data_IF_186780164326
#
_entry.id   IF_186780164326
#
_cell.length_a   1.000
_cell.length_b   1.000
_cell.length_c   1.000
_cell.angle_alpha   90.00
_cell.angle_beta   90.00
_cell.angle_gamma   90.00
#
_symmetry.space_group_name_H-M   'P 1'
#
loop_
_entity.id
_entity.type
_entity.pdbx_description
1 polymer ?
#
# COMPACT_ATOMS: atom_id res chain seq x y z
N UNK A 1 -9.44 25.93 30.03
CA UNK A 1 -9.58 25.36 29.19
C UNK A 1 -8.61 25.77 27.83
N UNK A 2 -7.73 25.58 27.54
CA UNK A 2 -6.92 26.28 25.84
C UNK A 2 -7.53 25.73 24.68
N UNK A 3 -6.78 27.52 24.17
CA UNK A 3 -7.44 27.73 22.60
C UNK A 3 -7.73 26.89 21.71
N UNK A 4 -6.53 25.47 21.77
CA UNK A 4 -6.97 24.43 20.83
C UNK A 4 -7.79 23.30 21.21
N UNK A 5 -8.66 23.56 22.22
CA UNK A 5 -9.75 22.68 22.67
C UNK A 5 -10.97 23.49 22.40
N UNK A 6 -11.33 24.62 22.09
CA UNK A 6 -12.21 24.89 21.72
C UNK A 6 -12.06 25.04 19.74
N UNK A 7 -11.12 25.25 19.24
CA UNK A 7 -11.26 25.21 17.98
C UNK A 7 -11.41 23.27 17.60
N UNK A 8 -11.03 22.73 18.47
CA UNK A 8 -11.37 21.41 17.74
C UNK A 8 -12.94 20.77 18.38
N UNK A 9 -13.19 21.61 19.22
CA UNK A 9 -14.83 21.42 19.66
C UNK A 9 -15.69 22.54 18.25
N UNK A 10 -15.54 23.54 17.77
CA UNK A 10 -16.26 24.09 16.44
C UNK A 10 -15.88 23.02 15.70
N UNK A 11 -14.46 22.41 15.33
CA UNK A 11 -14.22 21.38 13.93
C UNK A 11 -15.09 20.30 14.27
N UNK A 12 -15.87 19.98 15.41
CA UNK A 12 -16.23 18.33 15.71
C UNK A 12 -18.05 18.68 15.10
N UNK A 13 -18.67 20.43 15.51
CA UNK A 13 -19.61 20.66 14.89
C UNK A 13 -19.54 21.12 13.36
N UNK A 14 -19.39 20.40 12.49
CA UNK A 14 -18.90 20.80 11.06
C UNK A 14 -20.60 21.47 10.38
N UNK A 15 -21.62 20.93 10.72
CA UNK A 15 -22.71 20.98 10.43
C UNK A 15 -23.19 22.51 11.03
N UNK A 16 -22.44 23.30 11.60
CA UNK A 16 -23.14 25.06 12.24
C UNK A 16 -22.86 25.49 10.85
N UNK A 17 -23.96 26.65 10.95
CA UNK A 17 -24.36 27.01 9.77
C UNK A 17 -22.86 28.47 9.23
N UNK A 18 -21.76 28.67 10.97
CA UNK A 18 -20.58 28.86 10.23
C UNK A 18 -19.31 28.25 9.78
N UNK A 19 -19.06 27.11 10.10
CA UNK A 19 -18.31 26.06 9.59
C UNK A 19 -18.75 25.68 8.04
N UNK A 20 -19.70 25.66 7.85
CA UNK A 20 -20.18 25.30 6.51
C UNK A 20 -20.28 26.53 5.37
N UNK A 21 -20.51 27.79 6.14
CA UNK A 21 -19.91 29.23 5.41
C UNK A 21 -18.20 29.04 5.29
N UNK A 22 -17.59 28.66 6.29
CA UNK A 22 -16.36 28.67 6.18
C UNK A 22 -15.43 28.01 5.17
N UNK A 23 -16.33 26.66 5.54
CA UNK A 23 -15.52 25.58 4.43
C UNK A 23 -15.34 25.58 2.90
N UNK A 24 -16.72 26.47 2.66
CA UNK A 24 -17.53 26.62 1.58
C UNK A 24 -16.39 27.73 0.53
N UNK A 25 -16.34 28.57 1.56
CA UNK A 25 -15.24 29.51 0.99
C UNK A 25 -13.95 29.29 0.45
N UNK A 26 -13.24 28.25 1.56
CA UNK A 26 -12.07 27.52 1.40
C UNK A 26 -12.02 26.89 0.04
N UNK A 27 -13.28 25.58 0.13
CA UNK A 27 -13.11 24.99 -1.38
C UNK A 27 -13.52 25.41 -2.23
N UNK A 28 -14.16 26.95 -2.81
CA UNK A 28 -13.82 27.57 -3.89
C UNK A 28 -12.94 28.15 -4.20
N UNK A 29 -11.85 28.41 -2.81
CA UNK A 29 -10.49 28.92 -2.91
C UNK A 29 -9.62 27.47 -3.41
N UNK A 30 -9.60 26.79 -3.05
CA UNK A 30 -9.14 25.26 -3.21
C UNK A 30 -9.26 24.64 -4.59
N UNK A 31 -9.90 25.22 -5.22
CA UNK A 31 -10.47 24.57 -6.68
C UNK A 31 -10.18 25.32 -7.73
N UNK A 32 -9.33 26.93 -7.69
CA UNK A 32 -8.59 27.97 -8.50
C UNK A 32 -7.36 27.48 -8.19
N UNK A 33 -6.81 27.05 -7.04
CA UNK A 33 -5.10 26.30 -6.75
C UNK A 33 -5.31 25.06 -7.94
N UNK A 34 -3.64 25.12 -8.05
CA UNK A 34 -3.51 23.75 -8.37
C UNK A 34 -3.47 22.34 -8.04
N UNK A 35 -3.67 21.46 -8.80
CA UNK A 35 -3.51 19.95 -7.96
C UNK A 35 -2.89 19.53 -6.85
N UNK A 36 -1.31 19.81 -6.12
CA UNK A 36 -1.06 20.23 -5.54
C UNK A 36 0.20 21.36 -5.13
N UNK A 37 -0.53 21.72 -4.19
CA UNK A 37 0.19 23.43 -4.06
C UNK A 37 1.20 23.42 -2.19
N UNK A 38 1.89 24.18 -1.84
CA UNK A 38 2.78 24.25 -0.74
C UNK A 38 1.85 25.63 -0.17
N UNK A 39 0.96 25.42 1.34
CA UNK A 39 0.54 26.10 1.73
C UNK A 39 1.36 26.42 3.08
N UNK A 40 1.40 27.70 3.15
CA UNK A 40 1.88 28.67 4.31
C UNK A 40 1.88 28.53 5.94
N UNK A 41 0.60 28.22 5.97
CA UNK A 41 0.27 27.38 7.71
C UNK A 41 -0.75 26.69 7.38
N UNK A 42 -0.55 25.45 8.37
CA UNK A 42 -1.69 25.04 8.18
C UNK A 42 -3.19 25.52 8.55
N UNK A 43 -4.25 25.02 7.94
CA UNK A 43 -5.20 25.59 7.94
C UNK A 43 -5.98 25.11 8.97
N UNK A 44 -5.75 23.92 9.95
CA UNK A 44 -5.89 23.38 11.50
C UNK A 44 -4.96 22.98 11.95
N UNK A 45 -4.06 24.04 12.65
CA UNK A 45 -3.31 24.11 13.35
C UNK A 45 -3.54 22.83 14.93
N UNK A 46 -4.83 23.13 15.25
CA UNK A 46 -5.10 21.95 16.46
C UNK A 46 -5.17 20.91 15.84
N UNK A 47 -5.23 20.02 14.57
CA UNK A 47 -5.20 19.08 14.15
C UNK A 47 -3.26 18.43 13.71
N UNK A 48 -2.81 19.38 12.70
CA UNK A 48 -1.96 19.34 12.76
C UNK A 48 -0.33 19.19 14.11
N UNK A 49 -0.69 19.70 15.01
CA UNK A 49 -0.32 19.64 16.29
C UNK A 49 -0.30 18.20 16.97
N UNK A 50 -1.73 17.20 16.80
CA UNK A 50 -2.25 16.47 17.58
C UNK A 50 -0.91 14.71 16.91
N UNK A 51 -0.95 15.57 15.10
CA UNK A 51 -0.14 14.71 14.46
C UNK A 51 1.10 14.89 13.99
N UNK A 52 1.82 16.13 14.97
CA UNK A 52 3.15 15.87 15.24
C UNK A 52 3.96 17.12 14.07
N UNK A 53 3.03 18.19 13.97
CA UNK A 53 3.44 19.51 12.95
C UNK A 53 3.95 20.27 14.40
N UNK A 54 5.37 20.64 14.01
CA UNK A 54 5.46 21.82 15.05
C UNK A 54 6.07 23.14 14.36
N UNK A 55 5.78 24.43 14.28
CA UNK A 55 6.05 25.57 14.05
C UNK A 55 7.80 25.70 14.76
N UNK A 56 8.25 24.87 13.60
CA UNK A 56 10.00 25.07 13.23
C UNK A 56 10.28 24.90 11.88
N UNK A 57 11.31 25.33 11.34
CA UNK A 57 11.86 25.47 10.23
C UNK A 57 12.17 23.82 9.90
N UNK A 58 12.53 23.27 8.85
CA UNK A 58 12.27 21.81 8.28
C UNK A 58 10.80 20.94 8.18
N UNK A 59 9.89 21.86 8.37
CA UNK A 59 7.92 21.06 8.38
C UNK A 59 7.70 21.97 7.09
N UNK A 60 7.19 20.83 6.83
CA UNK A 60 6.14 22.09 5.22
C UNK A 60 4.92 21.52 5.09
N UNK A 61 3.81 22.11 4.77
CA UNK A 61 2.51 21.68 4.31
C UNK A 61 2.47 21.86 3.28
N UNK A 62 1.90 20.61 2.61
CA UNK A 62 1.03 20.79 1.13
C UNK A 62 -0.15 20.09 1.32
N UNK A 63 -1.18 20.96 0.16
CA UNK A 63 -2.38 20.88 -0.06
C UNK A 63 -2.49 19.97 -1.07
N UNK A 64 -3.25 19.29 -1.20
CA UNK A 64 -3.59 18.26 -2.49
C UNK A 64 -4.99 17.69 -2.64
N UNK A 65 -5.89 17.61 -3.51
CA UNK A 65 -6.85 17.48 -4.00
C UNK A 65 -6.94 15.95 -4.91
N UNK A 66 -8.04 15.03 -4.56
CA UNK A 66 -8.03 13.67 -4.49
C UNK A 66 -9.59 13.65 -5.22
N UNK A 67 -9.81 13.39 -6.31
CA UNK A 67 -10.89 12.77 -6.73
C UNK A 67 -11.71 12.54 -6.13
N UNK A 68 -13.03 12.10 -5.93
CA UNK A 68 -13.86 11.68 -5.16
C UNK A 68 -14.45 10.62 -5.94
N UNK A 69 -14.91 9.21 -5.49
CA UNK A 69 -15.88 7.91 -6.12
C UNK A 69 -15.01 7.04 -6.12
N UNK A 70 -15.72 5.74 -6.84
CA UNK A 70 -15.06 4.88 -7.19
C UNK A 70 -13.93 4.66 -8.25
N UNK A 71 -13.19 3.45 -8.45
CA UNK A 71 -11.99 3.53 -9.08
C UNK A 71 -12.94 2.58 -10.56
N UNK A 72 -13.07 3.00 -11.81
CA UNK A 72 -12.69 2.30 -12.90
C UNK A 72 -11.84 1.37 -13.41
N UNK A 73 -11.73 0.28 -13.90
CA UNK A 73 -10.88 -0.62 -14.46
C UNK A 73 -10.36 -0.21 -15.47
N UNK A 74 -9.12 -0.26 -16.17
CA UNK A 74 -8.59 0.07 -16.95
C UNK A 74 -8.85 -0.92 -17.90
N UNK A 75 -9.47 -0.89 -18.54
CA UNK A 75 -10.16 -1.99 -19.93
C UNK A 75 -10.92 -0.93 -20.90
N UNK A 76 -9.97 -1.45 -22.17
CA UNK A 76 -10.52 -0.44 -23.57
C UNK A 76 -11.81 -1.15 -23.98
N UNK A 77 -12.54 0.13 -23.63
CA UNK A 77 -14.29 -0.26 -24.14
C UNK A 77 -15.05 -0.90 -22.97
N UNK A 78 -14.20 -1.36 -21.48
CA UNK A 78 -15.04 -1.79 -20.96
C UNK A 78 -15.28 -3.52 -20.70
N UNK A 79 -13.89 -3.90 -21.91
CA UNK A 79 -14.49 -5.64 -22.65
C UNK A 79 -13.44 -6.27 -21.52
N UNK A 80 -14.15 -7.10 -20.87
CA UNK A 80 -13.40 -8.13 -19.79
C UNK A 80 -13.43 -9.29 -20.40
N UNK A 81 -12.27 -10.43 -20.47
CA UNK A 81 -12.36 -11.23 -21.42
C UNK A 81 -11.68 -12.44 -19.94
N UNK A 82 -12.79 -13.76 -19.73
CA UNK A 82 -12.52 -14.71 -18.94
C UNK A 82 -14.00 -14.87 -18.27
N UNK A 83 -13.67 -15.27 -17.15
CA UNK A 83 -15.02 -16.13 -16.10
C UNK A 83 -15.66 -15.17 -15.69
N UNK A 84 -17.23 -15.00 -15.69
CA UNK A 84 -18.01 -13.75 -15.43
C UNK A 84 -17.61 -13.27 -14.10
N UNK A 85 -17.22 -13.67 -13.19
CA UNK A 85 -17.06 -13.08 -11.68
C UNK A 85 -15.58 -11.59 -12.07
N UNK A 86 -15.24 -11.66 -13.32
CA UNK A 86 -14.28 -11.02 -13.52
C UNK A 86 -14.67 -9.55 -14.23
N UNK A 87 -16.01 -9.85 -14.42
CA UNK A 87 -16.45 -8.50 -15.74
C UNK A 87 -16.92 -7.34 -15.59
N UNK A 88 -16.83 -7.26 -13.64
CA UNK A 88 -17.03 -6.14 -13.12
C UNK A 88 -16.21 -4.98 -13.77
N UNK A 89 -16.86 -3.46 -14.29
CA UNK A 89 -15.49 -2.44 -14.64
C UNK A 89 -16.13 -0.86 -13.58
N UNK A 90 -17.38 -0.89 -13.28
CA UNK A 90 -17.52 0.51 -12.76
C UNK A 90 -17.90 0.31 -11.52
N UNK A 91 -18.12 -0.62 -10.65
CA UNK A 91 -18.37 -0.80 -9.17
C UNK A 91 -17.76 -1.11 -8.11
N UNK A 92 -16.35 -0.87 -8.84
CA UNK A 92 -15.02 -1.48 -7.89
C UNK A 92 -14.69 -0.45 -7.22
N UNK A 93 -14.25 -0.92 -6.07
CA UNK A 93 -13.64 0.02 -4.90
C UNK A 93 -12.15 0.29 -5.06
N UNK A 94 -11.27 1.40 -4.57
CA UNK A 94 -10.34 0.79 -4.45
C UNK A 94 -9.69 0.31 -3.21
N UNK A 95 -8.91 -0.16 -3.29
CA UNK A 95 -8.38 -0.96 -2.01
C UNK A 95 -7.49 0.02 -1.08
N UNK A 96 -7.19 1.25 -1.43
CA UNK A 96 -6.61 2.10 -0.65
C UNK A 96 -7.11 3.28 0.02
N UNK A 97 -7.60 4.26 0.93
CA UNK A 97 -8.42 5.22 1.29
C UNK A 97 -7.69 6.09 0.50
N UNK A 98 -8.36 7.16 -0.06
CA UNK A 98 -8.52 8.85 -0.87
C UNK A 98 -6.81 9.38 0.20
N UNK A 99 -7.37 9.43 1.36
CA UNK A 99 -6.52 9.87 2.07
C UNK A 99 -4.72 9.48 2.01
N UNK A 100 -4.53 7.77 2.06
CA UNK A 100 -3.33 7.27 1.77
C UNK A 100 -2.78 7.83 0.14
N UNK A 101 -3.93 8.01 -0.66
CA UNK A 101 -3.81 8.15 -2.29
C UNK A 101 -2.87 9.70 -1.99
N UNK A 102 -3.23 10.53 -1.06
CA UNK A 102 -3.31 12.13 -1.46
C UNK A 102 -1.51 11.77 -0.67
N UNK A 103 -1.36 11.38 0.56
CA UNK A 103 -0.09 11.10 0.48
C UNK A 103 1.16 10.33 -0.54
N UNK A 104 0.66 9.69 -1.01
CA UNK A 104 1.64 8.89 -2.20
C UNK A 104 1.67 9.60 -3.52
N UNK A 105 0.61 10.92 -3.57
CA UNK A 105 1.15 11.60 -4.79
C UNK A 105 1.75 12.70 -3.75
N UNK A 106 1.68 13.05 -2.83
CA UNK A 106 2.58 14.55 -2.11
C UNK A 106 3.99 13.82 -2.42
N UNK A 107 4.43 12.77 -1.37
CA UNK A 107 5.45 12.03 -1.43
C UNK A 107 6.10 11.84 -2.69
N UNK A 108 5.47 11.60 -4.21
CA UNK A 108 6.01 11.07 -5.17
C UNK A 108 6.83 12.69 -5.61
N UNK A 109 5.75 13.48 -6.02
CA UNK A 109 5.83 14.86 -6.19
C UNK A 109 7.57 15.34 -5.59
N UNK A 110 7.50 15.71 -4.24
CA UNK A 110 8.33 15.58 -3.07
C UNK A 110 9.36 14.65 -2.29
N UNK A 111 9.85 14.20 -3.20
CA UNK A 111 10.87 12.90 -3.49
C UNK A 111 11.86 13.02 -1.95
N UNK A 112 12.43 14.72 -1.94
CA UNK A 112 13.31 14.72 -1.02
C UNK A 112 12.63 14.84 0.29
N UNK A 113 11.71 14.70 0.59
CA UNK A 113 10.47 15.01 1.44
C UNK A 113 10.41 13.87 1.82
N UNK A 114 9.82 13.49 3.66
CA UNK A 114 9.87 13.02 4.23
C UNK A 114 8.30 12.34 4.74
N UNK A 115 7.29 12.06 4.60
CA UNK A 115 5.78 12.64 4.67
C UNK A 115 5.78 12.03 6.21
N UNK A 116 5.40 12.71 6.99
CA UNK A 116 4.72 12.54 8.51
C UNK A 116 3.52 12.20 8.49
N UNK A 117 2.69 12.70 8.06
CA UNK A 117 0.90 12.19 8.36
C UNK A 117 0.70 13.54 7.67
N UNK A 118 -1.22 13.49 7.58
CA UNK A 118 -2.22 13.85 7.09
C UNK A 118 -3.34 13.54 7.64
N UNK A 119 -4.16 14.84 7.10
CA UNK A 119 -5.61 15.00 7.75
C UNK A 119 -6.21 16.22 6.56
N UNK A 120 -7.59 15.98 6.79
CA UNK A 120 -8.90 16.22 6.11
C UNK A 120 -9.11 17.47 6.51
N UNK A 121 -9.30 18.43 5.22
CA UNK A 121 -9.56 20.14 5.48
C UNK A 121 -10.90 20.63 4.75
N UNK A 122 -11.38 19.65 3.97
CA UNK A 122 -12.61 19.91 3.00
C UNK A 122 -12.66 18.86 2.24
N UNK A 123 -13.95 19.26 1.48
CA UNK A 123 -14.91 18.12 0.39
C UNK A 123 -15.63 19.18 -0.63
N UNK A 124 -15.68 19.16 -1.30
CA UNK A 124 -16.29 18.81 -2.90
C UNK A 124 -16.97 17.88 -3.01
N UNK A 125 -18.11 18.17 -4.09
CA UNK A 125 -18.89 17.02 -4.39
C UNK A 125 -17.92 15.90 -5.41
N UNK A 126 -16.85 16.95 -6.21
CA UNK A 126 -16.15 16.23 -7.06
C UNK A 126 -14.81 15.54 -6.29
N UNK A 127 -14.28 16.13 -5.33
CA UNK A 127 -13.13 16.42 -4.79
C UNK A 127 -12.89 16.02 -3.25
N UNK A 128 -11.73 15.66 -2.64
CA UNK A 128 -11.80 15.81 -1.21
C UNK A 128 -10.27 16.70 -0.98
N UNK A 129 -9.87 17.40 0.02
CA UNK A 129 -9.21 18.07 0.04
C UNK A 129 -8.26 17.63 1.74
N UNK A 130 -6.67 17.11 1.84
CA UNK A 130 -5.80 17.07 2.52
C UNK A 130 -4.99 18.12 2.35
N UNK A 131 -4.41 18.18 3.92
CA UNK A 131 -3.06 18.52 4.11
C UNK A 131 -2.44 17.59 4.30
N UNK A 132 -0.91 17.35 3.74
CA UNK A 132 0.21 16.52 4.18
C UNK A 132 1.34 17.33 4.71
N UNK A 133 1.50 16.73 5.71
CA UNK A 133 2.60 17.42 6.88
C UNK A 133 3.84 16.10 6.88
N UNK A 134 4.69 17.00 5.55
CA UNK A 134 6.27 16.84 5.08
C UNK A 134 7.17 17.23 6.03
N UNK A 135 8.89 16.85 6.34
CA UNK A 135 9.64 16.63 6.85
C UNK A 135 10.79 17.10 5.93
N UNK A 136 11.57 18.15 5.85
CA UNK A 136 13.02 18.03 5.88
C UNK A 136 13.68 17.00 6.42
N UNK A 137 14.40 16.03 5.55
CA UNK A 137 15.50 15.29 6.31
C UNK A 137 16.76 15.71 6.93
N UNK A 138 16.92 16.84 5.38
CA UNK A 138 18.33 17.63 5.72
C UNK A 138 18.49 18.60 6.59
N UNK A 139 17.32 19.34 7.13
CA UNK A 139 17.22 20.45 7.87
C UNK A 139 18.21 20.36 8.96
N UNK A 140 19.37 21.32 9.61
CA UNK A 140 19.31 21.17 10.87
C UNK A 140 18.29 21.08 12.36
N UNK A 141 17.49 21.68 12.18
CA UNK A 141 16.42 22.14 12.86
C UNK A 141 15.56 20.59 13.13
N UNK A 142 15.48 19.36 11.97
CA UNK A 142 15.35 18.64 11.88
C UNK A 142 15.96 17.21 12.89
N UNK A 143 17.40 17.37 12.27
CA UNK A 143 18.05 16.35 12.97
C UNK A 143 18.73 16.73 14.02
N UNK A 144 18.92 17.71 14.98
CA UNK A 144 19.34 18.08 16.11
C UNK A 144 18.61 17.92 17.15
N UNK A 145 17.00 17.65 16.78
CA UNK A 145 16.24 17.60 17.53
C UNK A 145 15.63 15.90 17.97
N UNK A 146 15.74 15.56 19.13
CA UNK A 146 15.84 14.06 19.43
C UNK A 146 14.49 13.76 18.89
N UNK A 147 13.05 14.01 19.21
CA UNK A 147 11.78 13.47 18.83
C UNK A 147 11.37 13.59 17.40
N UNK A 148 11.99 14.49 16.37
CA UNK A 148 11.78 13.88 15.51
C UNK A 148 13.34 13.38 14.31
N UNK A 149 14.19 13.16 15.20
CA UNK A 149 15.24 12.36 14.15
C UNK A 149 15.20 11.54 14.10
N UNK A 150 14.20 10.31 14.45
CA UNK A 150 13.90 9.67 13.94
C UNK A 150 13.63 9.32 12.19
N UNK A 151 12.68 10.12 12.14
CA UNK A 151 12.22 10.18 10.43
C UNK A 151 13.38 10.41 9.31
N UNK A 152 14.79 10.81 10.13
CA UNK A 152 15.76 11.03 9.24
C UNK A 152 16.46 9.56 8.51
N UNK A 153 16.38 8.85 9.14
CA UNK A 153 17.15 7.20 8.87
C UNK A 153 16.38 7.03 7.82
N UNK A 154 17.38 6.54 7.19
CA UNK A 154 17.19 5.78 5.71
C UNK A 154 15.88 4.75 6.01
N UNK A 155 15.70 4.11 7.00
CA UNK A 155 14.52 3.17 7.14
C UNK A 155 12.89 3.48 6.75
N UNK A 156 12.90 4.85 7.12
CA UNK A 156 12.40 5.78 6.77
C UNK A 156 11.63 6.85 6.13
N UNK A 157 12.40 6.16 4.38
CA UNK A 157 11.99 6.98 3.05
C UNK A 157 10.87 6.40 2.79
N UNK A 158 9.93 6.80 1.85
CA UNK A 158 8.91 6.65 1.35
C UNK A 158 8.03 6.03 2.15
N UNK A 159 8.01 5.92 3.29
CA UNK A 159 6.70 5.63 3.95
C UNK A 159 5.26 5.84 3.92
N UNK A 160 4.53 6.42 3.07
CA UNK A 160 3.76 6.61 2.46
C UNK A 160 3.56 5.78 1.44
N UNK A 161 4.27 5.17 0.69
CA UNK A 161 4.40 4.01 -0.48
C UNK A 161 4.39 3.03 0.30
N UNK A 162 5.11 2.77 0.93
CA UNK A 162 4.92 1.61 2.05
C UNK A 162 3.48 1.38 2.70
N UNK A 163 2.69 2.10 3.26
CA UNK A 163 1.54 2.46 3.81
C UNK A 163 2.10 2.60 5.28
N UNK A 164 2.91 3.05 5.71
CA UNK A 164 3.29 3.09 7.28
C UNK A 164 2.90 4.27 7.99
N UNK A 165 2.24 5.01 6.86
CA UNK A 165 1.48 6.27 7.91
C UNK A 165 0.33 5.85 7.85
N UNK A 166 -0.80 6.86 8.93
CA UNK A 166 -1.82 6.80 9.46
C UNK A 166 -3.02 5.94 8.81
N UNK A 167 -3.00 6.55 7.64
CA UNK A 167 -3.64 6.65 6.62
C UNK A 167 -3.66 4.66 5.56
N UNK A 168 -2.26 4.69 5.92
CA UNK A 168 -1.76 3.55 5.05
C UNK A 168 -1.82 2.12 6.10
N UNK A 169 -1.96 2.29 7.31
CA UNK A 169 -1.90 1.55 8.49
C UNK A 169 -3.56 1.15 8.56
N UNK A 170 -4.49 1.97 8.69
CA UNK A 170 -5.49 1.71 8.72
C UNK A 170 -6.21 1.49 7.18
N UNK A 171 -5.78 1.38 6.05
CA UNK A 171 -6.22 0.49 5.14
C UNK A 171 -6.12 -0.73 4.79
N UNK A 172 -4.61 -1.08 6.02
CA UNK A 172 -4.06 -2.53 5.87
C UNK A 172 -5.01 -3.13 6.95
N UNK A 173 -5.81 -2.90 7.50
CA UNK A 173 -6.35 -3.49 8.15
C UNK A 173 -5.74 -3.81 9.80
N UNK A 174 -4.39 -2.60 10.21
CA UNK A 174 -4.06 -3.54 11.30
C UNK A 174 -4.04 -2.61 12.18
N UNK A 175 -4.69 -3.68 13.22
CA UNK A 175 -5.29 -3.13 14.65
C UNK A 175 -5.03 -4.69 15.85
N UNK A 176 -5.86 -4.68 16.50
CA UNK A 176 -5.23 -5.42 18.35
C UNK A 176 -6.57 -6.15 18.18
N UNK A 177 -6.50 -7.36 18.55
CA UNK A 177 -8.21 -8.09 18.89
C UNK A 177 -7.96 -9.08 17.70
N UNK A 178 -9.03 -10.33 18.40
CA UNK A 178 -9.52 -11.24 17.40
C UNK A 178 -9.74 -11.19 15.75
N UNK A 179 -10.54 -9.77 16.00
CA UNK A 179 -10.71 -9.51 14.21
C UNK A 179 -9.29 -9.02 13.43
N UNK A 180 -7.97 -9.13 14.17
CA UNK A 180 -7.47 -8.58 13.06
C UNK A 180 -6.09 -9.70 13.10
N UNK A 181 -6.72 -11.23 13.35
CA UNK A 181 -5.61 -12.58 13.26
C UNK A 181 -5.03 -12.46 11.73
N UNK A 182 -5.60 -12.23 10.89
CA UNK A 182 -5.41 -12.43 9.37
C UNK A 182 -4.74 -11.42 9.05
N UNK A 183 -4.32 -10.06 9.79
CA UNK A 183 -3.61 -9.20 9.31
C UNK A 183 -2.63 -9.14 9.91
N UNK A 184 -2.09 -9.83 10.96
CA UNK A 184 -1.19 -9.80 11.86
C UNK A 184 0.48 -9.86 11.23
N UNK A 185 1.28 -9.34 11.22
CA UNK A 185 2.67 -9.29 9.98
C UNK A 185 2.77 -8.97 8.98
N UNK A 186 1.47 -8.52 8.04
CA UNK A 186 0.89 -7.69 6.98
C UNK A 186 0.14 -9.15 5.95
N UNK A 187 -0.75 -8.91 5.71
CA UNK A 187 -1.58 -9.49 4.64
C UNK A 187 -0.87 -10.70 3.46
N UNK A 188 -0.09 -10.23 3.06
CA UNK A 188 0.59 -10.92 1.93
C UNK A 188 1.50 -12.19 2.71
N UNK A 189 2.01 -12.12 4.33
CA UNK A 189 2.64 -12.79 4.65
C UNK A 189 2.24 -14.54 5.50
N UNK A 190 0.76 -14.03 4.81
CA UNK A 190 0.17 -15.25 5.90
C UNK A 190 -0.26 -16.55 5.17
N UNK A 191 -0.38 -16.47 3.88
CA UNK A 191 -0.69 -17.87 2.90
C UNK A 191 -0.17 -18.99 2.98
N UNK A 192 0.63 -19.05 4.67
CA UNK A 192 1.33 -20.36 4.78
C UNK A 192 1.63 -20.58 6.11
N UNK A 193 0.76 -19.87 7.68
CA UNK A 193 0.55 -20.67 8.71
C UNK A 193 -0.47 -21.86 8.64
N UNK A 194 -0.85 -22.55 7.75
CA UNK A 194 -1.80 -23.47 7.97
C UNK A 194 -1.00 -24.54 6.91
N UNK A 195 -0.26 -24.90 6.73
CA UNK A 195 0.89 -25.59 5.96
C UNK A 195 1.70 -26.12 6.42
N UNK A 196 1.67 -26.63 7.90
CA UNK A 196 3.11 -27.39 8.61
C UNK A 196 2.52 -28.77 8.65
N UNK A 197 2.77 -29.94 8.22
CA UNK A 197 2.35 -31.17 8.38
C UNK A 197 3.17 -31.80 9.65
N UNK A 198 2.31 -31.96 10.46
CA UNK A 198 2.69 -32.25 12.13
C UNK A 198 3.10 -33.44 11.75
N UNK A 199 4.44 -33.43 12.07
CA UNK A 199 5.03 -34.44 12.45
C UNK A 199 4.51 -35.06 14.03
N UNK A 200 3.65 -36.02 14.07
CA UNK A 200 3.08 -36.67 15.36
C UNK A 200 4.16 -37.76 15.38
N UNK A 201 5.44 -37.66 16.20
CA UNK A 201 6.19 -38.89 16.77
C UNK A 201 5.46 -39.82 17.59
N UNK A 202 4.97 -40.36 17.14
CA UNK A 202 4.15 -41.65 18.06
C UNK A 202 5.22 -43.12 18.55
N UNK A 203 5.77 -43.16 19.83
CA UNK A 203 6.49 -43.73 19.92
C UNK A 203 5.77 -44.69 20.06
N UNK A 204 6.20 -46.02 19.34
CA UNK A 204 5.61 -47.14 18.62
C UNK A 204 6.13 -48.16 20.27
N UNK A 205 5.80 -48.11 21.25
CA UNK A 205 5.30 -49.56 21.97
C UNK A 205 5.35 -50.79 22.05
N UNK A 206 5.93 -51.67 21.59
CA UNK A 206 5.97 -52.87 20.97
C UNK A 206 5.01 -53.96 22.08
N UNK A 207 3.83 -54.27 21.57
CA UNK A 207 3.23 -55.59 22.48
C UNK A 207 2.37 -56.25 20.81
N UNK A 208 3.19 -57.61 21.43
CA UNK A 208 2.90 -58.86 20.25
C UNK A 208 1.66 -59.39 20.82
N UNK A 209 0.83 -60.11 19.74
CA UNK A 209 -0.21 -61.01 20.11
C UNK A 209 -0.44 -62.13 18.40
N UNK A 210 0.39 -62.70 19.01
CA UNK A 210 0.16 -64.29 17.82
C UNK A 210 -1.51 -64.09 17.52
N UNK A 211 -1.55 -64.74 15.96
CA UNK A 211 -2.34 -65.57 15.25
C UNK A 211 -3.47 -66.26 15.39
N UNK A 212 -4.19 -66.05 14.24
CA UNK A 212 -4.74 -67.22 13.36
C UNK A 212 -5.28 -66.88 12.11
N UNK A 213 -4.30 -67.76 11.38
CA UNK A 213 -5.19 -68.23 9.57
C UNK A 213 -6.92 -67.70 9.33
N UNK A 214 -6.40 -67.24 7.88
CA UNK A 214 -6.96 -67.90 6.89
C UNK A 214 -6.81 -67.19 5.26
N UNK A 215 -6.16 -68.40 4.31
CA UNK A 215 -5.73 -67.99 3.19
C UNK A 215 -6.91 -67.37 2.29
N UNK A 216 -6.26 -66.55 1.29
CA UNK A 216 -6.07 -67.05 0.09
C UNK A 216 -4.57 -66.07 -1.11
N UNK A 217 -4.01 -66.32 -1.84
CA UNK A 217 -3.14 -66.21 -2.63
C UNK A 217 -3.44 -66.65 -4.19
N UNK A 218 -3.23 -66.60 -5.47
CA UNK A 218 -2.43 -65.16 -5.74
C UNK A 218 -2.46 -65.37 -7.27
N UNK A 219 -1.76 -64.55 -7.98
CA UNK A 219 -1.07 -64.10 -9.42
C UNK A 219 -1.43 -63.14 -10.23
N UNK A 220 -0.62 -62.04 -10.45
CA UNK A 220 0.60 -61.53 -11.40
C UNK A 220 -0.11 -62.06 -12.45
N UNK A 221 1.10 -61.00 -13.12
CA UNK A 221 1.29 -60.76 -14.72
C UNK A 221 1.89 -58.97 -15.57
N UNK A 222 2.63 -58.63 -15.22
CA UNK A 222 3.95 -58.25 -16.09
C UNK A 222 4.14 -57.24 -17.12
N UNK A 223 4.86 -56.50 -17.10
CA UNK A 223 5.94 -56.27 -17.25
C UNK A 223 6.81 -55.19 -17.96
N UNK A 224 7.76 -55.25 -17.58
CA UNK A 224 8.99 -54.28 -17.48
C UNK A 224 10.57 -54.71 -18.39
N UNK A 225 10.63 -53.41 -19.37
CA UNK A 225 11.93 -53.49 -19.57
C UNK A 225 12.37 -53.98 -21.65
N UNK A 226 12.88 -52.97 -22.02
CA UNK A 226 14.23 -52.86 -22.94
C UNK A 226 14.14 -51.93 -24.22
N UNK A 227 15.11 -50.73 -23.87
CA UNK A 227 16.47 -50.72 -24.23
C UNK A 227 16.85 -51.75 -25.15
N UNK A 228 17.36 -50.22 -26.35
CA UNK A 228 18.31 -50.08 -27.02
C UNK A 228 19.13 -49.30 -27.77
N UNK A 229 20.19 -48.90 -27.68
CA UNK A 229 20.90 -47.42 -28.27
C UNK A 229 21.30 -48.02 -29.62
N UNK A 230 21.80 -46.75 -30.73
CA UNK A 230 23.26 -46.65 -31.32
C UNK A 230 22.84 -45.44 -31.85
N UNK A 231 24.44 -44.55 -31.83
CA UNK A 231 24.79 -44.27 -32.51
C UNK A 231 24.71 -42.80 -33.17
N UNK A 232 25.34 -41.42 -33.08
CA UNK A 232 26.47 -40.46 -33.51
C UNK A 232 26.13 -40.08 -35.30
N UNK A 233 26.48 -38.59 -35.26
CA UNK A 233 27.56 -38.20 -34.83
C UNK A 233 27.75 -36.23 -35.15
N UNK A 234 27.97 -35.37 -34.80
CA UNK A 234 29.06 -34.67 -35.01
C UNK A 234 28.17 -32.95 -35.69
N UNK A 235 28.79 -31.85 -35.06
CA UNK A 235 28.93 -30.19 -35.68
C UNK A 235 27.84 -29.13 -35.33
N UNK A 236 28.54 -28.64 -35.11
CA UNK A 236 29.27 -27.44 -34.68
C UNK A 236 29.21 -25.99 -35.02
N UNK A 237 29.80 -25.12 -34.26
CA UNK A 237 29.60 -23.84 -33.86
C UNK A 237 28.46 -22.94 -34.08
N UNK A 238 28.38 -21.80 -33.14
CA UNK A 238 29.48 -20.74 -32.44
C UNK A 238 29.19 -19.25 -33.09
N UNK A 239 28.57 -18.35 -32.71
CA UNK A 239 28.38 -16.91 -32.52
C UNK A 239 27.48 -15.89 -32.26
N UNK A 240 27.36 -14.79 -31.38
CA UNK A 240 26.05 -13.87 -31.37
C UNK A 240 25.97 -13.08 -32.36
N UNK A 241 24.76 -12.52 -32.78
CA UNK A 241 24.40 -11.64 -33.43
C UNK A 241 23.84 -10.43 -32.27
N UNK A 242 24.55 -9.37 -32.42
CA UNK A 242 24.26 -7.86 -32.33
C UNK A 242 23.08 -7.70 -32.89
N UNK A 243 22.23 -6.65 -31.84
CA UNK A 243 20.88 -5.94 -33.01
C UNK A 243 21.00 -4.49 -32.35
N UNK A 244 21.74 -3.73 -33.56
CA UNK A 244 21.43 -1.79 -33.10
C UNK A 244 20.33 -1.87 -33.69
N UNK A 245 20.02 -0.76 -33.39
CA UNK A 245 18.89 0.11 -33.91
C UNK A 245 19.28 1.36 -34.95
N UNK A 246 18.47 1.42 -36.00
CA UNK A 246 18.90 2.60 -36.88
C UNK A 246 18.14 3.88 -36.46
N UNK A 247 18.97 4.91 -36.42
CA UNK A 247 18.85 6.19 -36.29
C UNK A 247 18.11 6.95 -37.74
N UNK A 248 17.12 7.57 -37.28
CA UNK A 248 16.10 8.49 -37.95
C UNK A 248 16.67 9.47 -38.05
N UNK A 249 16.65 9.92 -39.40
CA UNK A 249 17.53 11.28 -39.34
C UNK A 249 15.97 12.20 -40.17
N UNK A 250 16.16 13.53 -39.37
CA UNK A 250 15.55 14.57 -39.74
C UNK A 250 15.75 15.71 -40.59
N UNK A 251 15.14 16.18 -41.90
CA UNK A 251 15.42 17.25 -42.36
C UNK A 251 14.74 18.40 -42.06
N UNK A 252 15.59 19.61 -42.58
CA UNK A 252 15.55 21.12 -41.96
C UNK A 252 13.61 21.81 -41.48
#
# INVERSE_FOLDING_TARGET
MGAYRYMQELWRKKQSDVMRFLLRVRCWQYRQLSNLHRAPRPTRPDKARRLGYKAKQGYVIYRIRVRRGGRKRPVPKGATYGKPVHHGVNQMKFARSLQSVAEERAGRHCGALRVLNSYWVGEDSTYKFFEVILIDPFHKAIRRNPDTQWITKPVHKHREMRGLTSAGKKSRGLGKGHKFHLTIGAPAALPGRGATPCSCTATASVRRLSVHSRNKHPFYGDRCLLFHNLHETVFSQGLPRLWKPPSQVRPR
#
